data_IF_131865580332
#
_entry.id   IF_131865580332
#
_cell.length_a   1.000
_cell.length_b   1.000
_cell.length_c   1.000
_cell.angle_alpha   90.00
_cell.angle_beta   90.00
_cell.angle_gamma   90.00
#
_symmetry.space_group_name_H-M   'P 1'
#
loop_
_entity.id
_entity.type
_entity.pdbx_description
1 polymer ?
#
# COMPACT_ATOMS: atom_id res chain seq x y z
N UNK A 1 -7.49 3.27 33.91
CA UNK A 1 -6.67 3.18 33.17
C UNK A 1 -6.57 2.15 32.62
N UNK A 2 -6.94 1.53 31.32
CA UNK A 2 -6.78 0.28 30.72
C UNK A 2 -6.16 0.28 29.70
N UNK A 3 -5.03 0.61 28.96
CA UNK A 3 -5.13 1.17 27.43
C UNK A 3 -3.81 -0.14 26.97
N UNK A 4 -3.09 -0.54 27.96
CA UNK A 4 -1.50 -1.17 27.15
C UNK A 4 -1.71 -2.94 27.14
N UNK A 5 -3.06 -3.61 27.56
CA UNK A 5 -3.11 -4.85 27.21
C UNK A 5 -3.66 -5.57 25.32
N UNK A 6 -4.16 -4.42 25.03
CA UNK A 6 -4.53 -4.51 23.36
C UNK A 6 -3.69 -3.69 22.33
N UNK A 7 -2.86 -3.17 23.03
CA UNK A 7 -1.32 -2.72 22.25
C UNK A 7 -0.61 -3.70 21.45
N UNK A 8 -0.33 -4.92 22.11
CA UNK A 8 0.81 -5.95 21.86
C UNK A 8 0.11 -6.58 20.13
N UNK A 9 -1.57 -6.88 20.82
CA UNK A 9 -2.38 -8.05 20.01
C UNK A 9 -2.71 -6.90 18.53
N UNK A 10 -3.08 -5.97 18.77
CA UNK A 10 -3.01 -4.96 17.51
C UNK A 10 -2.06 -4.64 16.94
N UNK A 11 -0.65 -4.14 17.42
CA UNK A 11 0.53 -4.56 16.57
C UNK A 11 1.02 -5.81 15.85
N UNK A 12 0.58 -6.89 16.78
CA UNK A 12 1.01 -8.37 16.17
C UNK A 12 0.24 -8.72 14.69
N UNK A 13 -1.73 -7.95 14.52
CA UNK A 13 -2.19 -8.23 13.93
C UNK A 13 -1.64 -7.47 12.21
N UNK A 14 -1.46 -5.64 12.98
CA UNK A 14 -0.84 -4.97 11.93
C UNK A 14 0.63 -5.52 11.06
N UNK A 15 1.48 -5.54 11.70
CA UNK A 15 2.52 -6.27 11.36
C UNK A 15 2.57 -7.83 10.02
N UNK A 16 1.89 -8.85 10.76
CA UNK A 16 1.24 -9.39 9.80
C UNK A 16 0.56 -8.85 8.44
N UNK A 17 -0.29 -7.99 8.74
CA UNK A 17 -1.17 -7.34 7.60
C UNK A 17 -0.30 -6.49 6.69
N UNK A 18 0.85 -5.63 7.33
CA UNK A 18 2.17 -5.00 6.19
C UNK A 18 3.16 -5.89 5.70
N UNK A 19 3.44 -7.35 6.56
CA UNK A 19 3.85 -8.69 5.84
C UNK A 19 3.45 -9.17 4.89
N UNK A 20 2.07 -9.26 4.80
CA UNK A 20 1.50 -9.85 3.64
C UNK A 20 1.63 -9.06 2.74
N UNK A 21 1.38 -7.77 2.90
CA UNK A 21 1.34 -6.39 1.41
C UNK A 21 2.70 -6.05 0.83
N UNK A 22 3.76 -6.52 1.76
CA UNK A 22 5.16 -6.20 1.26
C UNK A 22 5.53 -7.24 0.36
N UNK A 23 4.89 -8.40 0.68
CA UNK A 23 5.47 -9.44 -0.11
C UNK A 23 5.08 -9.54 -1.17
N UNK A 24 3.37 -9.56 -1.00
CA UNK A 24 3.18 -8.88 -2.70
C UNK A 24 3.02 -7.80 -3.77
N UNK A 25 3.77 -6.86 -2.56
CA UNK A 25 3.93 -5.91 -3.52
C UNK A 25 5.38 -6.16 -4.44
N UNK A 26 6.31 -6.80 -3.47
CA UNK A 26 7.82 -7.01 -4.11
C UNK A 26 7.84 -7.99 -4.97
N UNK A 27 6.78 -8.76 -5.01
CA UNK A 27 6.76 -10.25 -5.89
C UNK A 27 6.20 -9.55 -7.71
N UNK A 28 5.33 -8.20 -6.86
CA UNK A 28 4.59 -7.89 -8.42
C UNK A 28 5.60 -6.46 -8.97
N UNK A 29 6.09 -5.34 -8.02
CA UNK A 29 6.67 -4.33 -8.07
C UNK A 29 8.11 -4.91 -8.10
N UNK A 30 9.03 -5.89 -7.99
CA UNK A 30 10.44 -6.30 -8.15
C UNK A 30 10.69 -6.06 -6.17
N UNK A 31 10.33 -4.83 -6.25
CA UNK A 31 11.14 -4.30 -5.05
C UNK A 31 10.19 -3.00 -4.21
N UNK A 32 10.53 -3.13 -3.09
CA UNK A 32 9.97 -2.16 -2.14
C UNK A 32 11.22 -1.05 -2.10
N UNK A 33 12.03 -0.94 -2.56
CA UNK A 33 12.89 0.13 -2.41
C UNK A 33 12.96 1.08 -3.63
N UNK A 34 12.54 2.49 -3.12
CA UNK A 34 12.52 3.39 -3.83
C UNK A 34 13.47 3.63 -4.96
N UNK A 35 15.11 3.37 -4.81
CA UNK A 35 15.94 3.34 -5.03
C UNK A 35 15.99 2.38 -6.67
N UNK A 36 15.78 1.72 -6.28
CA UNK A 36 15.42 0.17 -6.97
C UNK A 36 14.21 0.23 -7.95
N UNK A 37 12.97 0.78 -7.65
CA UNK A 37 11.56 0.79 -8.20
C UNK A 37 11.99 2.58 -9.24
N UNK A 38 12.60 3.67 -8.54
CA UNK A 38 12.33 4.63 -9.42
C UNK A 38 14.19 4.78 -10.49
N UNK A 39 15.06 3.84 -10.02
CA UNK A 39 16.21 4.29 -10.59
C UNK A 39 17.08 5.48 -10.19
N UNK A 40 16.58 6.37 -9.29
CA UNK A 40 16.81 7.30 -8.85
C UNK A 40 17.74 7.33 -7.26
N UNK A 41 18.54 8.16 -7.08
CA UNK A 41 19.48 7.97 -5.75
C UNK A 41 18.84 10.09 -5.40
N UNK A 42 17.77 9.92 -4.64
CA UNK A 42 17.20 10.68 -4.28
C UNK A 42 18.03 11.71 -2.42
N UNK A 43 19.35 10.87 -2.30
CA UNK A 43 19.95 11.39 -1.58
C UNK A 43 20.88 12.25 -2.20
N UNK A 44 20.92 12.40 -3.72
CA UNK A 44 21.50 14.07 -4.49
C UNK A 44 20.68 15.02 -5.10
N UNK A 45 20.91 15.93 -5.07
CA UNK A 45 20.29 17.05 -5.85
C UNK A 45 19.32 16.70 -7.41
N UNK A 46 20.27 15.89 -7.83
CA UNK A 46 20.21 15.72 -9.50
C UNK A 46 18.77 14.90 -9.32
N UNK A 47 19.36 13.85 -8.76
CA UNK A 47 18.12 12.53 -7.90
C UNK A 47 16.48 13.23 -7.68
N UNK A 48 17.01 14.52 -7.05
CA UNK A 48 15.73 15.34 -6.22
C UNK A 48 15.15 16.20 -7.77
N UNK A 49 15.49 16.48 -8.21
CA UNK A 49 15.29 17.57 -9.60
C UNK A 49 14.55 16.52 -10.40
N UNK A 50 15.07 14.89 -10.82
CA UNK A 50 14.61 14.47 -11.62
C UNK A 50 13.15 13.62 -11.37
N UNK A 51 13.21 13.61 -9.85
CA UNK A 51 12.14 12.95 -9.53
C UNK A 51 11.15 13.82 -9.65
N UNK A 52 10.59 15.37 -9.14
CA UNK A 52 10.13 16.82 -9.46
C UNK A 52 9.88 16.57 -10.81
N UNK A 53 10.27 16.78 -11.65
CA UNK A 53 10.19 16.65 -13.16
C UNK A 53 9.40 15.48 -13.87
N UNK A 54 9.14 14.64 -13.66
CA UNK A 54 9.01 13.28 -14.41
C UNK A 54 8.71 12.09 -13.45
N UNK A 55 9.79 11.53 -12.98
CA UNK A 55 9.11 10.13 -12.30
C UNK A 55 8.18 9.95 -11.03
N UNK A 56 7.71 11.35 -10.49
CA UNK A 56 6.32 11.17 -9.56
C UNK A 56 5.31 10.97 -10.36
N UNK A 57 4.91 11.36 -11.57
CA UNK A 57 3.97 11.21 -12.64
C UNK A 57 3.87 9.65 -13.27
N UNK A 58 4.90 9.48 -13.93
CA UNK A 58 4.67 8.16 -14.71
C UNK A 58 5.42 6.64 -14.36
N UNK A 59 5.97 7.19 -13.17
CA UNK A 59 6.59 5.72 -12.42
C UNK A 59 6.05 5.87 -10.95
N UNK A 60 6.27 6.70 -10.08
CA UNK A 60 5.51 6.54 -8.52
C UNK A 60 4.22 6.27 -8.74
N UNK A 61 3.18 6.61 -9.71
CA UNK A 61 1.67 6.87 -9.86
C UNK A 61 1.85 5.29 -10.01
N UNK A 62 2.70 4.57 -10.93
CA UNK A 62 1.96 3.51 -11.00
C UNK A 62 2.23 2.29 -9.75
N UNK A 63 3.64 2.62 -9.36
CA UNK A 63 3.74 1.87 -8.22
C UNK A 63 2.32 2.34 -7.07
N UNK A 64 2.23 3.27 -6.59
CA UNK A 64 1.63 3.60 -5.88
C UNK A 64 -0.07 3.37 -6.10
N UNK A 65 -0.42 2.95 -7.22
CA UNK A 65 -1.74 2.54 -7.96
C UNK A 65 -1.57 0.93 -7.56
N UNK A 66 -0.17 0.18 -7.75
CA UNK A 66 -0.23 -1.25 -7.35
C UNK A 66 -0.31 -1.26 -5.80
N UNK A 67 0.02 -0.31 -5.25
CA UNK A 67 -0.46 -0.43 -3.91
C UNK A 67 -1.30 -0.12 -3.53
N UNK A 68 -2.14 0.62 -3.60
CA UNK A 68 -3.27 1.11 -3.68
C UNK A 68 -4.38 -0.38 -3.45
N UNK A 69 -4.00 -0.54 -4.93
CA UNK A 69 -5.08 -2.10 -5.14
C UNK A 69 -4.79 -3.59 -4.71
N UNK A 70 -3.68 -3.88 -3.78
CA UNK A 70 -3.13 -4.77 -2.89
C UNK A 70 -3.66 -4.41 -1.58
N UNK A 71 -3.67 -3.41 -1.05
CA UNK A 71 -4.26 -2.93 -0.04
C UNK A 71 -5.64 -2.63 0.04
N UNK A 72 -6.80 -2.50 -1.63
CA UNK A 72 -7.83 -2.62 -1.38
C UNK A 72 -8.90 -4.45 -1.49
N UNK A 73 -7.56 -5.11 -1.71
CA UNK A 73 -7.74 -6.66 -1.87
C UNK A 73 -7.82 -7.33 -0.31
N UNK A 74 -6.67 -6.80 0.42
CA UNK A 74 -6.29 -7.43 1.85
C UNK A 74 -7.05 -6.78 2.53
N UNK A 75 -7.45 -5.54 2.55
CA UNK A 75 -8.75 -4.90 3.44
C UNK A 75 -9.80 -5.58 2.63
N UNK A 76 -10.64 -6.30 3.30
CA UNK A 76 -12.04 -6.36 3.10
C UNK A 76 -12.33 -4.82 3.32
N UNK A 77 -12.22 -4.09 2.01
CA UNK A 77 -13.56 -3.00 2.19
C UNK A 77 -14.78 -3.60 2.00
N UNK A 78 -15.48 -3.95 2.99
CA UNK A 78 -17.13 -3.55 2.96
C UNK A 78 -17.32 -2.80 2.04
N UNK A 79 -16.97 -2.89 0.57
CA UNK A 79 -18.07 -2.30 0.03
C UNK A 79 -19.33 -2.83 0.20
N UNK A 80 -20.13 -2.84 0.86
CA UNK A 80 -21.45 -3.27 0.61
C UNK A 80 -21.76 -3.16 -0.80
N UNK A 81 -21.44 -4.24 -1.26
CA UNK A 81 -22.09 -4.27 -2.92
C UNK A 81 -23.69 -4.27 -3.04
N UNK A 82 -23.64 -2.86 -3.99
CA UNK A 82 -24.65 -2.64 -4.35
C UNK A 82 -26.43 -3.60 -4.41
N UNK A 83 -25.46 -5.30 -4.19
CA UNK A 83 -26.04 -6.31 -4.03
C UNK A 83 -26.99 -6.70 -2.83
N UNK A 84 -26.17 -6.38 -2.03
CA UNK A 84 -26.65 -6.25 -0.64
C UNK A 84 -28.17 -6.03 -0.21
N UNK A 85 -28.53 -4.73 -0.80
CA UNK A 85 -29.80 -4.37 -0.63
C UNK A 85 -31.09 -4.97 -1.21
N UNK A 86 -30.74 -5.80 -2.49
CA UNK A 86 -31.83 -6.17 -2.89
C UNK A 86 -32.32 -7.84 -2.56
N UNK A 87 -31.85 -7.88 -1.86
CA UNK A 87 -32.20 -9.02 -0.75
C UNK A 87 -32.60 -8.98 0.28
N UNK A 88 -33.19 -7.85 0.87
CA UNK A 88 -34.06 -7.03 1.53
C UNK A 88 -35.44 -6.65 1.51
N UNK A 89 -35.61 -6.86 0.60
CA UNK A 89 -37.20 -6.64 -0.08
C UNK A 89 -37.83 -7.79 -0.45
N UNK A 90 -37.60 -8.75 0.13
CA UNK A 90 -38.78 -10.51 0.35
C UNK A 90 -38.53 -10.64 1.17
#
# INVERSE_FOLDING_TARGET
MQKESEYPKKKMRTMQAVGRFYNAFKERCGSIECRALSGLDLTTSQGRQKLEQSVKARICANFVRTGAQLLARSGTIRTSSRLDIIRKIK
#
